data_IF_202151107990
#
_entry.id   IF_202151107990
#
_cell.length_a   1.000
_cell.length_b   1.000
_cell.length_c   1.000
_cell.angle_alpha   90.00
_cell.angle_beta   90.00
_cell.angle_gamma   90.00
#
_symmetry.space_group_name_H-M   'P 1'
#
loop_
_entity.id
_entity.type
_entity.pdbx_description
1 polymer ?
#
# COMPACT_ATOMS: atom_id res chain seq x y z
N UNK A 1 -3.04 -16.83 2.81
CA UNK A 1 -2.47 -18.38 2.84
C UNK A 1 -3.85 -19.43 2.75
N UNK A 2 -4.85 -18.98 3.68
CA UNK A 2 -6.29 -19.21 3.52
C UNK A 2 -7.31 -19.33 2.61
N UNK A 3 -6.71 -18.07 2.21
CA UNK A 3 -7.59 -17.90 0.89
C UNK A 3 -7.49 -18.13 -0.36
N UNK A 4 -6.12 -19.07 -0.33
CA UNK A 4 -5.85 -19.06 -1.63
C UNK A 4 -5.78 -21.18 -1.36
N UNK A 5 -6.26 -21.61 -0.23
CA UNK A 5 -6.76 -22.91 0.00
C UNK A 5 -5.54 -24.22 0.47
N UNK A 6 -4.41 -22.80 0.78
CA UNK A 6 -2.68 -23.46 1.12
C UNK A 6 -3.25 -24.20 2.91
N UNK A 7 -3.99 -23.51 3.81
CA UNK A 7 -4.69 -24.11 5.25
C UNK A 7 -5.84 -24.26 4.78
N UNK A 8 -6.50 -24.98 5.68
CA UNK A 8 -7.62 -25.22 5.85
C UNK A 8 -8.15 -24.17 7.37
N UNK A 9 -9.08 -23.48 7.02
CA UNK A 9 -9.99 -22.74 8.77
C UNK A 9 -10.15 -23.72 9.55
N UNK A 10 -10.25 -23.11 10.95
CA UNK A 10 -10.33 -24.14 11.76
C UNK A 10 -12.14 -23.92 12.24
N UNK A 11 -12.45 -22.87 12.17
CA UNK A 11 -13.97 -22.58 12.11
C UNK A 11 -14.40 -21.52 10.67
N UNK A 12 -15.61 -21.64 11.00
CA UNK A 12 -15.83 -20.13 9.93
C UNK A 12 -16.26 -20.56 8.55
N UNK A 13 -16.37 -19.77 7.43
CA UNK A 13 -16.41 -20.11 6.18
C UNK A 13 -15.47 -18.90 5.34
N UNK A 14 -14.63 -18.83 4.12
CA UNK A 14 -13.94 -18.34 3.28
C UNK A 14 -14.90 -18.69 1.58
N UNK A 15 -14.74 -16.88 1.17
CA UNK A 15 -15.04 -17.38 -0.42
C UNK A 15 -14.14 -16.28 -1.18
N UNK A 16 -13.31 -17.18 -2.34
CA UNK A 16 -13.17 -16.19 -2.70
C UNK A 16 -12.91 -16.21 -4.54
N UNK A 17 -13.28 -15.27 -5.46
CA UNK A 17 -13.79 -14.95 -6.52
C UNK A 17 -14.84 -16.41 -6.15
N UNK A 18 -15.77 -16.40 -5.82
CA UNK A 18 -17.14 -16.74 -5.45
C UNK A 18 -16.61 -18.25 -4.86
N UNK A 19 -15.41 -18.79 -4.98
CA UNK A 19 -15.46 -20.34 -4.79
C UNK A 19 -15.01 -20.38 -3.52
N UNK A 20 -15.30 -21.91 -2.48
CA UNK A 20 -14.62 -22.22 -1.13
C UNK A 20 -12.84 -22.58 -1.81
N UNK A 21 -12.01 -21.86 -0.71
CA UNK A 21 -10.87 -22.25 -1.01
C UNK A 21 -10.60 -23.92 0.00
N UNK A 22 -11.37 -24.32 0.59
CA UNK A 22 -11.71 -25.78 0.51
C UNK A 22 -12.17 -26.92 -0.07
N UNK A 23 -13.50 -26.58 -0.65
CA UNK A 23 -13.43 -27.57 -1.45
C UNK A 23 -13.30 -27.12 -2.92
N UNK A 24 -12.74 -26.11 -3.80
CA UNK A 24 -12.60 -25.71 -4.93
C UNK A 24 -11.06 -24.93 -4.97
N UNK A 25 -10.29 -25.38 -4.44
CA UNK A 25 -9.59 -24.61 -4.10
C UNK A 25 -8.28 -24.23 -5.64
N UNK A 26 -8.51 -25.22 -6.48
CA UNK A 26 -8.10 -25.31 -7.59
C UNK A 26 -8.68 -24.15 -8.28
N UNK A 27 -9.86 -24.19 -8.48
CA UNK A 27 -10.66 -22.91 -8.82
C UNK A 27 -10.43 -21.53 -8.44
N UNK A 28 -9.96 -21.63 -7.43
CA UNK A 28 -9.52 -20.27 -6.55
C UNK A 28 -7.64 -19.96 -6.93
N UNK A 29 -7.54 -20.80 -7.22
CA UNK A 29 -5.80 -20.84 -7.51
C UNK A 29 -5.80 -20.31 -9.18
N UNK A 30 -6.89 -20.61 -9.99
CA UNK A 30 -6.86 -20.04 -11.66
C UNK A 30 -7.31 -18.74 -11.40
N UNK A 31 -8.13 -18.44 -10.75
CA UNK A 31 -8.64 -16.91 -10.18
C UNK A 31 -7.57 -16.36 -9.67
N UNK A 32 -6.70 -16.19 -9.16
CA UNK A 32 -5.93 -15.60 -8.17
C UNK A 32 -4.53 -15.84 -8.43
N UNK A 33 -2.95 -14.11 -8.25
CA UNK A 33 -2.24 -14.26 -8.34
C UNK A 33 -1.85 -14.33 -7.34
N UNK A 34 -0.73 -15.07 -6.73
CA UNK A 34 0.13 -14.70 -5.45
C UNK A 34 1.30 -14.39 -5.26
N UNK A 35 1.86 -13.25 -5.09
CA UNK A 35 3.37 -12.92 -5.05
C UNK A 35 3.52 -12.81 -2.93
N UNK A 36 4.45 -14.02 -2.86
CA UNK A 36 4.60 -13.71 -1.06
C UNK A 36 6.36 -13.09 -1.50
N UNK A 37 6.90 -13.09 0.32
CA UNK A 37 8.13 -12.24 0.05
C UNK A 37 9.11 -12.77 -0.16
N UNK A 38 9.41 -13.78 -0.95
CA UNK A 38 10.93 -14.89 -1.47
C UNK A 38 10.43 -14.36 -2.64
N UNK A 39 9.28 -13.98 -3.70
CA UNK A 39 8.58 -14.35 -5.35
C UNK A 39 8.33 -15.27 -5.69
N UNK A 40 8.97 -16.78 -5.35
CA UNK A 40 9.01 -17.87 -5.61
C UNK A 40 9.44 -18.03 -7.20
N UNK A 41 11.07 -17.93 -7.03
CA UNK A 41 11.55 -18.05 -8.52
C UNK A 41 12.41 -18.95 -8.45
N UNK A 42 12.98 -19.10 -9.79
CA UNK A 42 14.09 -20.12 -9.89
C UNK A 42 15.00 -19.33 -10.71
N UNK A 43 16.33 -19.05 -9.31
CA UNK A 43 17.79 -18.75 -9.50
C UNK A 43 18.48 -19.21 -10.75
N UNK A 44 18.42 -19.93 -11.02
CA UNK A 44 18.94 -20.36 -11.66
C UNK A 44 18.41 -20.56 -13.74
N UNK A 45 17.47 -20.30 -13.46
CA UNK A 45 16.97 -19.87 -14.83
C UNK A 45 16.67 -18.38 -15.45
N UNK A 46 16.75 -18.02 -16.79
CA UNK A 46 16.36 -16.49 -16.69
C UNK A 46 15.18 -16.20 -16.72
N UNK A 47 15.09 -14.75 -16.31
CA UNK A 47 13.50 -14.40 -16.24
C UNK A 47 12.74 -14.91 -17.22
N UNK A 48 12.99 -14.98 -18.56
CA UNK A 48 12.19 -15.56 -20.05
C UNK A 48 11.54 -16.99 -19.38
N UNK A 49 12.92 -18.09 -19.32
CA UNK A 49 12.52 -19.40 -18.73
C UNK A 49 11.72 -19.28 -17.71
N UNK A 50 11.94 -18.38 -16.42
CA UNK A 50 10.82 -18.77 -15.25
C UNK A 50 8.92 -18.23 -15.68
N UNK A 51 9.59 -17.46 -16.57
CA UNK A 51 8.07 -17.72 -17.10
C UNK A 51 7.38 -18.38 -17.83
N UNK A 52 7.81 -18.74 -18.77
CA UNK A 52 7.02 -19.59 -19.34
C UNK A 52 7.03 -20.98 -18.86
N UNK A 53 8.06 -21.52 -17.92
CA UNK A 53 7.94 -22.64 -17.01
C UNK A 53 6.45 -22.52 -16.45
N UNK A 54 6.02 -21.26 -15.55
CA UNK A 54 5.17 -20.79 -15.09
C UNK A 54 3.93 -20.95 -15.99
N UNK A 55 3.96 -20.14 -17.41
CA UNK A 55 2.60 -20.16 -18.19
C UNK A 55 2.14 -21.55 -18.20
N UNK A 56 3.47 -22.66 -18.71
CA UNK A 56 2.94 -23.80 -18.99
C UNK A 56 1.97 -24.40 -17.83
N UNK A 57 2.87 -24.35 -16.74
CA UNK A 57 2.08 -24.58 -15.31
C UNK A 57 0.45 -24.36 -15.25
N UNK A 58 0.50 -23.08 -15.37
CA UNK A 58 -1.12 -22.65 -15.24
C UNK A 58 -1.61 -22.54 -16.76
N UNK A 59 -1.37 -23.47 -17.55
CA UNK A 59 -1.98 -23.49 -19.12
C UNK A 59 -2.41 -22.30 -19.72
N UNK A 60 -1.70 -21.74 -19.91
CA UNK A 60 -1.70 -20.18 -21.05
C UNK A 60 -1.40 -20.89 -22.02
N UNK A 61 -2.47 -20.22 -23.02
CA UNK A 61 -2.54 -20.17 -23.85
C UNK A 61 -1.43 -20.39 -25.07
N UNK A 62 -0.96 -18.84 -25.03
CA UNK A 62 -0.19 -18.33 -25.86
C UNK A 62 0.92 -17.96 -24.40
N UNK A 63 1.92 -18.96 -23.98
CA UNK A 63 2.75 -18.99 -23.44
C UNK A 63 3.99 -17.52 -23.68
N UNK A 64 4.42 -17.80 -24.68
CA UNK A 64 5.56 -17.55 -25.38
C UNK A 64 4.90 -15.60 -25.05
N UNK A 65 3.80 -15.34 -26.04
CA UNK A 65 3.22 -14.44 -26.34
C UNK A 65 2.96 -13.80 -24.69
N UNK A 66 2.31 -14.16 -23.72
CA UNK A 66 2.46 -13.53 -22.63
C UNK A 66 3.42 -13.50 -21.78
N UNK A 67 4.61 -14.40 -21.92
CA UNK A 67 5.61 -14.16 -21.20
C UNK A 67 6.25 -12.71 -21.52
N UNK A 68 6.61 -12.62 -22.82
CA UNK A 68 7.34 -11.30 -23.76
C UNK A 68 6.50 -9.72 -23.50
N UNK A 69 5.26 -10.05 -23.64
CA UNK A 69 4.49 -8.96 -22.81
C UNK A 69 4.19 -8.32 -21.67
N UNK A 70 4.29 -9.91 -20.80
CA UNK A 70 4.97 -8.79 -19.25
C UNK A 70 6.51 -9.09 -19.19
N UNK A 71 7.10 -9.18 -19.38
CA UNK A 71 8.63 -8.81 -19.05
C UNK A 71 8.63 -7.56 -20.04
N UNK A 72 8.14 -7.29 -21.03
CA UNK A 72 8.25 -5.67 -21.22
C UNK A 72 7.37 -4.91 -20.33
N UNK A 73 6.33 -4.92 -19.92
CA UNK A 73 5.33 -4.14 -19.52
C UNK A 73 5.93 -4.00 -17.92
N UNK A 74 6.75 -5.39 -17.22
CA UNK A 74 7.19 -4.60 -15.80
C UNK A 74 9.17 -4.15 -16.42
N UNK A 75 9.02 -3.70 -17.36
CA UNK A 75 10.27 -2.71 -17.64
C UNK A 75 11.42 -4.10 -17.69
N UNK A 76 11.34 -5.29 -17.89
CA UNK A 76 12.30 -6.30 -17.55
C UNK A 76 12.86 -7.30 -19.39
N UNK A 77 12.47 -6.62 -20.50
CA UNK A 77 12.56 -6.74 -21.65
C UNK A 77 13.93 -6.92 -21.80
N UNK A 78 14.85 -6.22 -21.46
CA UNK A 78 16.55 -6.16 -22.08
C UNK A 78 17.22 -7.07 -20.82
N UNK A 79 16.66 -7.39 -19.42
CA UNK A 79 17.18 -8.65 -18.61
C UNK A 79 16.47 -9.76 -18.99
N UNK A 80 15.70 -10.01 -20.06
CA UNK A 80 14.93 -11.11 -20.11
C UNK A 80 15.51 -12.73 -20.48
N UNK A 81 17.12 -12.29 -21.23
CA UNK A 81 17.93 -13.18 -21.00
C UNK A 81 19.02 -13.57 -19.71
N UNK A 82 18.65 -12.96 -18.70
CA UNK A 82 19.82 -12.79 -17.68
C UNK A 82 18.90 -13.64 -16.45
N UNK A 83 20.31 -14.77 -15.93
CA UNK A 83 20.07 -15.46 -14.78
C UNK A 83 19.02 -14.68 -13.75
N UNK A 84 18.19 -14.72 -13.26
CA UNK A 84 17.26 -14.54 -12.03
C UNK A 84 18.48 -14.24 -10.64
N UNK A 85 18.86 -15.25 -10.66
CA UNK A 85 19.97 -15.18 -9.30
C UNK A 85 20.68 -13.70 -9.29
N UNK A 86 21.08 -13.12 -10.40
CA UNK A 86 21.77 -11.86 -10.62
C UNK A 86 20.65 -10.79 -11.37
N UNK A 87 19.64 -11.05 -10.41
CA UNK A 87 18.63 -10.08 -10.30
C UNK A 87 18.85 -8.76 -9.00
N UNK A 88 18.13 -7.79 -9.02
CA UNK A 88 18.15 -7.48 -7.74
C UNK A 88 16.96 -7.79 -7.20
N UNK A 89 16.90 -7.24 -5.83
CA UNK A 89 15.51 -7.64 -5.06
C UNK A 89 14.43 -7.14 -5.59
N UNK A 90 14.77 -5.49 -6.34
CA UNK A 90 13.10 -4.72 -7.27
C UNK A 90 12.91 -5.93 -8.50
N UNK A 91 14.10 -6.19 -9.20
CA UNK A 91 13.66 -7.23 -10.18
C UNK A 91 13.05 -8.39 -10.23
N UNK A 92 13.53 -9.03 -8.94
CA UNK A 92 12.79 -10.46 -8.55
C UNK A 92 11.14 -9.93 -8.07
N UNK A 93 10.57 -8.84 -7.46
CA UNK A 93 9.83 -8.38 -7.13
C UNK A 93 8.85 -8.42 -8.39
N UNK A 94 9.57 -7.46 -9.02
CA UNK A 94 8.70 -7.09 -10.75
C UNK A 94 8.14 -8.57 -11.30
N UNK A 95 9.46 -9.07 -11.25
CA UNK A 95 9.17 -10.31 -11.90
C UNK A 95 8.03 -11.59 -11.28
N UNK A 96 8.48 -11.67 -10.19
CA UNK A 96 7.19 -11.86 -8.98
C UNK A 96 5.71 -11.73 -9.29
N UNK A 97 5.76 -10.55 -9.32
CA UNK A 97 4.32 -9.97 -10.12
C UNK A 97 3.97 -10.34 -11.19
N UNK A 98 4.73 -9.86 -12.32
CA UNK A 98 4.60 -10.70 -13.86
C UNK A 98 4.25 -12.02 -13.56
N UNK A 99 4.57 -13.22 -12.97
CA UNK A 99 4.70 -14.55 -12.91
C UNK A 99 3.07 -14.10 -12.39
N UNK A 100 2.68 -13.81 -11.07
CA UNK A 100 1.46 -13.75 -10.39
C UNK A 100 0.51 -13.94 -11.69
N UNK A 101 0.90 -12.79 -13.02
CA UNK A 101 -0.48 -12.16 -13.65
C UNK A 101 -0.47 -13.06 -15.11
N UNK A 102 0.09 -13.78 -15.20
CA UNK A 102 0.53 -14.88 -16.68
C UNK A 102 -0.43 -15.47 -17.08
N UNK A 103 -2.00 -15.58 -15.71
CA UNK A 103 -2.86 -16.49 -16.17
C UNK A 103 -4.12 -15.58 -15.65
N UNK A 104 -3.81 -14.50 -16.11
CA UNK A 104 -4.68 -13.36 -15.81
C UNK A 104 -5.80 -13.78 -15.03
N UNK A 105 -5.55 -13.30 -13.38
CA UNK A 105 -6.28 -13.76 -12.48
C UNK A 105 -7.61 -12.07 -12.19
N UNK A 106 -8.41 -12.84 -11.60
CA UNK A 106 -9.49 -12.04 -11.07
C UNK A 106 -8.98 -11.26 -9.51
N UNK A 107 -8.20 -11.55 -9.08
CA UNK A 107 -7.70 -11.24 -7.48
C UNK A 107 -5.86 -11.53 -7.33
N UNK A 108 -5.45 -10.25 -6.97
CA UNK A 108 -3.72 -10.30 -6.53
C UNK A 108 -3.96 -10.01 -5.32
N UNK A 109 -2.88 -11.67 -4.58
CA UNK A 109 -2.52 -11.49 -3.50
C UNK A 109 -1.61 -11.08 -3.10
N UNK A 110 -0.72 -9.64 -2.54
CA UNK A 110 0.69 -9.03 -2.56
C UNK A 110 1.37 -9.42 -0.76
N UNK A 111 2.02 -10.22 -0.59
CA UNK A 111 2.51 -10.14 0.90
C UNK A 111 4.11 -9.18 1.13
N UNK A 112 3.70 -8.49 1.45
CA UNK A 112 4.73 -7.33 1.53
C UNK A 112 5.76 -7.48 0.58
N UNK A 113 5.06 -6.60 -0.65
CA UNK A 113 5.76 -6.50 -1.98
C UNK A 113 6.90 -5.94 -2.13
N UNK A 114 6.78 -4.61 -1.04
CA UNK A 114 8.14 -3.49 -1.33
C UNK A 114 9.61 -3.92 0.21
N UNK A 115 9.20 -5.10 0.23
CA UNK A 115 9.75 -5.24 1.36
C UNK A 115 11.60 -5.26 0.65
N UNK A 116 12.37 -4.66 1.50
CA UNK A 116 13.75 -4.87 1.11
C UNK A 116 14.08 -4.40 -0.56
N UNK A 117 13.12 -3.02 -0.92
CA UNK A 117 13.27 -2.42 -2.12
C UNK A 117 14.06 -0.96 -1.73
N UNK A 118 14.68 -0.61 -2.00
CA UNK A 118 15.04 1.07 -1.52
C UNK A 118 13.93 1.93 -1.82
N UNK A 119 13.83 3.08 -1.72
CA UNK A 119 12.68 4.26 -1.42
C UNK A 119 12.02 4.36 -2.88
N UNK A 120 12.77 4.26 -4.09
CA UNK A 120 12.60 4.31 -5.69
C UNK A 120 12.33 3.31 -5.95
N UNK A 121 12.27 1.87 -5.92
CA UNK A 121 12.00 0.86 -6.18
C UNK A 121 10.84 0.48 -5.16
N UNK A 122 10.87 0.93 -4.22
CA UNK A 122 8.86 0.63 -3.26
C UNK A 122 8.17 1.68 -4.31
N UNK A 123 8.85 3.31 -4.74
CA UNK A 123 7.72 3.73 -5.35
C UNK A 123 7.47 3.36 -6.80
N UNK A 124 7.82 3.11 -7.18
CA UNK A 124 7.86 2.13 -9.06
C UNK A 124 6.81 1.01 -8.42
N UNK A 125 7.13 0.29 -7.44
CA UNK A 125 6.01 -1.05 -7.87
C UNK A 125 5.13 -0.29 -7.40
N UNK A 126 4.86 0.35 -6.52
CA UNK A 126 3.46 0.86 -6.00
C UNK A 126 2.58 1.45 -7.08
N UNK A 127 3.17 2.13 -7.78
CA UNK A 127 2.47 3.21 -9.08
C UNK A 127 2.24 1.72 -10.25
N UNK A 128 3.13 0.75 -10.46
CA UNK A 128 2.65 -0.61 -11.22
C UNK A 128 1.42 -1.01 -10.57
N UNK A 129 1.74 -1.16 -8.73
CA UNK A 129 0.23 -2.08 -8.74
C UNK A 129 -0.95 -1.18 -8.96
N UNK A 130 -0.60 0.31 -8.80
CA UNK A 130 -2.06 1.18 -9.25
C UNK A 130 -2.63 1.36 -10.54
N UNK A 131 -1.30 1.31 -11.24
CA UNK A 131 -1.90 0.74 -12.85
C UNK A 131 -2.52 -0.71 -13.05
N UNK A 132 -2.05 -1.85 -12.27
CA UNK A 132 -2.61 -2.77 -12.74
C UNK A 132 -3.99 -2.91 -12.17
N UNK A 133 -4.21 -2.21 -11.14
CA UNK A 133 -5.97 -2.20 -10.43
C UNK A 133 -6.69 -1.11 -11.67
N UNK A 134 -6.19 0.27 -12.41
CA UNK A 134 -7.15 1.00 -13.09
C UNK A 134 -7.23 -0.43 -14.39
N UNK A 135 -6.41 -0.67 -14.63
CA UNK A 135 -5.96 -0.96 -16.57
C UNK A 135 -6.96 -2.13 -16.56
N UNK A 136 -6.00 -3.36 -15.43
CA UNK A 136 -6.67 -4.86 -15.64
C UNK A 136 -7.99 -4.88 -14.75
N UNK A 137 -8.16 -4.37 -14.04
CA UNK A 137 -9.47 -4.19 -13.38
C UNK A 137 -9.47 -5.66 -12.15
N UNK A 138 -8.40 -5.60 -11.72
CA UNK A 138 -7.67 -6.77 -10.92
C UNK A 138 -7.91 -6.23 -9.65
N UNK A 139 -8.92 -7.03 -8.61
CA UNK A 139 -8.73 -6.72 -7.27
C UNK A 139 -7.68 -7.37 -6.48
N UNK A 140 -6.80 -6.20 -5.80
CA UNK A 140 -5.32 -6.51 -5.14
C UNK A 140 -5.88 -6.81 -3.47
N UNK A 141 -4.97 -7.43 -2.90
CA UNK A 141 -5.39 -7.79 -1.69
C UNK A 141 -3.74 -7.47 -1.43
N UNK A 142 -3.25 -6.21 -0.72
CA UNK A 142 -1.92 -5.83 -0.18
C UNK A 142 -1.73 -5.90 1.32
N UNK A 143 -1.06 -7.05 1.83
CA UNK A 143 -0.40 -7.10 3.15
C UNK A 143 0.79 -6.47 3.16
N UNK A 144 0.56 -5.43 4.27
CA UNK A 144 2.10 -4.57 4.74
C UNK A 144 2.37 -3.81 5.62
N UNK A 145 3.08 -3.85 6.75
CA UNK A 145 3.18 -2.96 7.70
C UNK A 145 3.99 -1.21 7.50
N UNK A 146 4.01 -1.31 6.41
CA UNK A 146 4.26 0.36 5.58
C UNK A 146 3.33 0.96 5.06
N UNK A 147 2.59 1.72 6.38
CA UNK A 147 1.17 2.40 6.43
C UNK A 147 1.26 3.78 5.50
N UNK A 148 2.58 4.54 5.56
CA UNK A 148 2.77 5.09 4.68
C UNK A 148 3.31 5.37 3.06
N UNK A 149 3.20 4.07 2.51
CA UNK A 149 3.26 3.85 1.48
C UNK A 149 1.99 3.46 0.81
N UNK A 150 1.20 2.79 1.40
CA UNK A 150 0.07 2.28 0.69
C UNK A 150 -1.17 3.07 0.84
N UNK A 151 -0.96 3.84 1.75
CA UNK A 151 -2.12 5.28 1.79
C UNK A 151 -2.76 5.93 1.26
N UNK A 152 -1.94 6.32 -0.31
CA UNK A 152 -2.31 6.72 -1.06
C UNK A 152 -2.81 5.69 -2.47
N UNK A 153 -2.87 4.16 -2.07
CA UNK A 153 -3.14 3.20 -3.07
C UNK A 153 -4.21 2.77 -2.51
N UNK A 154 -4.54 2.21 -1.12
CA UNK A 154 -5.71 1.86 -0.84
C UNK A 154 -7.04 2.28 -0.82
N UNK A 155 -7.78 1.71 -1.59
CA UNK A 155 -9.64 2.28 -1.41
C UNK A 155 -10.08 1.68 0.09
N UNK A 156 -9.25 0.76 0.63
CA UNK A 156 -9.90 0.14 1.99
C UNK A 156 -8.70 -0.29 2.43
N UNK A 157 -9.01 0.04 4.09
CA UNK A 157 -7.68 -0.52 4.87
C UNK A 157 -8.32 -1.70 6.28
N UNK A 158 -7.63 -2.21 6.52
CA UNK A 158 -7.91 -3.44 7.46
C UNK A 158 -7.16 -3.45 7.97
N UNK A 159 -7.27 -2.84 9.70
CA UNK A 159 -6.31 -3.11 11.01
C UNK A 159 -6.33 -4.48 11.72
N UNK A 160 -5.49 -5.52 10.98
CA UNK A 160 -5.26 -6.53 12.48
C UNK A 160 -4.76 -6.69 13.32
N UNK A 161 -5.13 -7.22 14.42
CA UNK A 161 -3.94 -7.25 15.72
C UNK A 161 -4.71 -8.82 16.40
N UNK A 162 -3.56 -9.59 16.73
CA UNK A 162 -3.40 -10.87 17.58
C UNK A 162 -4.85 -11.52 17.01
N UNK A 163 -4.75 -11.80 15.64
CA UNK A 163 -5.72 -12.65 14.79
C UNK A 163 -6.70 -11.96 14.24
N UNK A 164 -7.10 -10.87 15.02
CA UNK A 164 -8.74 -9.93 14.91
C UNK A 164 -8.75 -8.77 14.14
N UNK A 165 -9.68 -8.79 13.72
CA UNK A 165 -9.98 -7.06 13.12
C UNK A 165 -10.32 -6.24 13.74
N UNK A 166 -9.30 -5.36 14.28
CA UNK A 166 -9.77 -3.91 15.19
C UNK A 166 -10.40 -2.85 14.93
N UNK A 167 -10.30 -2.62 13.61
CA UNK A 167 -11.17 -1.85 12.95
C UNK A 167 -10.88 -2.26 11.18
N UNK A 168 -11.94 -1.06 10.18
CA UNK A 168 -12.28 -1.39 8.71
C UNK A 168 -12.48 0.10 8.01
N UNK A 169 -12.48 0.38 7.21
CA UNK A 169 -12.79 1.62 6.42
C UNK A 169 -12.05 2.24 5.45
N UNK A 170 -12.55 2.89 4.69
CA UNK A 170 -11.82 4.35 3.73
C UNK A 170 -10.79 5.03 4.55
N UNK A 171 -9.66 5.47 3.82
CA UNK A 171 -9.33 6.58 4.72
C UNK A 171 -10.07 7.43 5.97
N UNK A 172 -11.13 7.91 4.78
CA UNK A 172 -12.13 9.28 5.09
C UNK A 172 -12.75 8.81 5.94
N UNK A 173 -13.39 7.59 5.72
CA UNK A 173 -13.91 7.36 7.32
C UNK A 173 -13.45 6.99 8.64
N UNK A 174 -11.96 6.51 8.42
CA UNK A 174 -11.17 6.16 9.72
C UNK A 174 -10.69 7.62 10.33
N UNK A 175 -10.24 8.31 9.17
CA UNK A 175 -9.81 9.67 9.54
C UNK A 175 -11.18 10.66 10.47
N UNK A 176 -12.48 10.34 9.85
CA UNK A 176 -13.52 11.23 10.78
C UNK A 176 -13.32 10.86 12.07
N UNK A 177 -13.66 9.54 12.15
CA UNK A 177 -13.85 8.14 13.40
C UNK A 177 -12.55 8.93 14.59
N UNK A 178 -11.20 8.47 13.91
CA UNK A 178 -9.82 8.68 15.28
C UNK A 178 -9.32 10.24 14.86
N UNK A 179 -9.27 11.08 13.67
CA UNK A 179 -8.55 12.54 13.48
C UNK A 179 -10.04 13.62 14.15
N UNK A 180 -10.48 13.61 14.75
CA UNK A 180 -10.80 14.88 15.36
C UNK A 180 -10.57 15.92 15.97
N UNK A 181 -8.46 16.15 16.00
CA UNK A 181 -8.08 17.08 15.91
C UNK A 181 -7.08 17.41 14.89
N UNK A 182 -6.72 18.01 14.46
CA UNK A 182 -5.88 18.28 13.57
C UNK A 182 -4.43 19.07 14.21
N UNK A 183 -2.41 18.59 13.77
CA UNK A 183 -2.26 19.78 14.20
C UNK A 183 -1.37 20.61 13.15
N UNK A 184 -1.71 22.06 12.64
CA UNK A 184 -0.94 22.42 11.76
C UNK A 184 0.11 22.95 12.00
N UNK A 185 1.20 22.33 11.37
CA UNK A 185 2.63 23.65 11.35
C UNK A 185 2.81 24.61 10.31
N UNK A 186 3.06 25.50 11.12
CA UNK A 186 2.81 26.56 9.65
C UNK A 186 4.24 27.05 9.95
N UNK A 187 4.82 27.86 8.93
CA UNK A 187 6.46 28.29 9.29
C UNK A 187 5.86 29.69 8.96
N UNK A 188 6.54 30.91 9.97
CA UNK A 188 6.05 32.07 10.14
C UNK A 188 7.14 32.55 10.61
N UNK A 189 7.09 34.50 10.23
CA UNK A 189 7.59 35.29 11.19
C UNK A 189 7.63 35.78 12.25
N UNK A 190 6.09 34.57 12.69
CA UNK A 190 4.99 35.15 13.97
C UNK A 190 6.07 34.74 14.78
N UNK A 191 6.20 35.76 16.15
CA UNK A 191 6.25 35.42 17.31
C UNK A 191 5.36 34.92 18.68
N UNK A 192 5.20 34.21 18.84
CA UNK A 192 4.16 33.66 20.26
C UNK A 192 4.98 33.77 21.13
N UNK A 193 4.83 34.41 22.12
CA UNK A 193 4.81 34.68 23.60
C UNK A 193 4.18 33.35 24.49
N UNK A 194 3.21 33.48 24.55
CA UNK A 194 1.95 32.39 25.19
C UNK A 194 1.66 31.32 24.42
N UNK A 195 0.90 30.21 25.02
CA UNK A 195 0.46 28.83 23.88
C UNK A 195 -0.43 28.95 23.48
N UNK A 196 -1.37 30.24 22.81
CA UNK A 196 -2.38 30.60 22.56
C UNK A 196 -2.14 31.71 21.44
N UNK A 197 -2.63 31.50 19.98
CA UNK A 197 -2.44 32.90 19.10
C UNK A 197 -4.09 33.04 18.88
N UNK A 198 -4.89 33.86 18.95
CA UNK A 198 -5.90 35.01 18.15
C UNK A 198 -6.79 33.68 18.57
N UNK A 199 -7.48 33.00 19.78
CA UNK A 199 -7.74 31.90 20.00
C UNK A 199 -7.76 30.47 19.53
N UNK A 200 -6.67 30.57 19.01
CA UNK A 200 -5.63 28.69 18.32
C UNK A 200 -4.89 28.88 19.48
N UNK A 201 -4.98 27.35 20.01
CA UNK A 201 -3.67 26.85 20.77
C UNK A 201 -2.39 26.46 20.21
N UNK A 202 -1.14 27.00 20.65
CA UNK A 202 0.20 26.38 19.96
C UNK A 202 0.74 25.60 21.15
N UNK A 203 0.59 24.19 20.69
CA UNK A 203 1.31 23.09 21.05
C UNK A 203 2.64 22.64 20.60
N UNK A 204 3.40 23.34 20.05
CA UNK A 204 4.64 23.64 19.79
C UNK A 204 5.07 24.60 18.78
N UNK A 205 6.39 24.74 19.61
CA UNK A 205 6.91 25.82 19.07
C UNK A 205 8.30 25.73 18.83
N UNK A 206 9.62 25.62 17.20
CA UNK A 206 10.42 25.96 16.99
C UNK A 206 10.58 26.96 16.00
N UNK A 207 12.12 27.51 16.07
CA UNK A 207 12.94 28.85 15.19
C UNK A 207 12.40 28.86 13.82
N UNK A 208 11.05 29.73 13.70
CA UNK A 208 10.18 30.17 12.69
C UNK A 208 8.88 28.69 12.08
N UNK A 209 8.63 28.13 13.11
CA UNK A 209 8.02 26.76 12.88
C UNK A 209 7.00 27.36 13.92
N UNK A 210 5.45 27.09 14.42
CA UNK A 210 5.04 27.07 15.17
C UNK A 210 4.07 25.72 14.66
N UNK A 211 3.40 25.10 15.97
CA UNK A 211 2.21 24.07 15.34
C UNK A 211 0.85 24.65 16.36
N UNK A 212 -0.01 24.45 15.73
CA UNK A 212 -1.15 25.19 16.27
C UNK A 212 -2.10 23.58 16.52
N UNK A 213 -3.26 23.41 17.25
CA UNK A 213 -4.09 22.36 17.27
C UNK A 213 -5.77 22.95 17.29
N UNK A 214 -5.87 22.44 16.02
CA UNK A 214 -7.19 22.70 15.47
C UNK A 214 -7.86 21.55 15.55
N UNK A 215 -9.51 22.53 15.63
CA UNK A 215 -10.65 21.16 15.85
C UNK A 215 -11.08 20.67 14.64
N UNK A 216 -10.94 21.10 13.50
CA UNK A 216 -11.06 20.31 12.62
C UNK A 216 -9.85 21.41 10.77
N UNK A 217 -10.24 20.51 9.19
CA UNK A 217 -9.00 21.50 8.49
C UNK A 217 -10.21 22.58 8.34
N UNK A 218 -10.99 22.71 8.63
CA UNK A 218 -12.17 24.00 8.24
C UNK A 218 -11.65 25.19 9.44
N UNK A 219 -11.12 24.76 10.13
CA UNK A 219 -10.10 26.02 10.65
C UNK A 219 -8.78 26.57 10.08
N UNK A 220 -8.42 25.92 9.16
CA UNK A 220 -6.99 25.98 8.85
C UNK A 220 -7.16 27.95 8.10
N UNK A 221 -8.23 28.10 7.05
CA UNK A 221 -8.47 29.29 6.69
C UNK A 221 -8.34 30.60 7.45
N UNK A 222 -9.27 30.60 8.46
CA UNK A 222 -9.69 31.41 9.78
C UNK A 222 -8.06 31.82 10.72
N UNK A 223 -6.92 30.23 10.28
CA UNK A 223 -5.52 30.52 11.86
C UNK A 223 -4.60 31.70 10.63
N UNK A 224 -5.06 30.82 9.20
CA UNK A 224 -3.73 31.19 8.31
C UNK A 224 -4.07 33.40 8.29
N UNK A 225 -5.22 33.24 7.90
CA UNK A 225 -5.58 35.00 7.61
C UNK A 225 -5.26 35.84 8.65
N UNK A 226 -5.56 34.86 10.34
CA UNK A 226 -5.00 35.91 11.70
C UNK A 226 -3.74 35.76 11.68
N UNK A 227 -2.74 35.09 10.87
CA UNK A 227 -1.26 34.77 11.26
C UNK A 227 -0.68 36.02 9.80
N UNK A 228 -1.24 36.00 8.74
CA UNK A 228 -1.15 36.66 7.32
C UNK A 228 -1.20 38.36 7.50
N UNK A 229 -2.21 38.67 8.56
CA UNK A 229 -2.30 39.84 9.10
C UNK A 229 -0.92 40.59 9.93
N UNK A 230 -0.20 39.24 10.82
CA UNK A 230 0.64 40.07 11.48
C UNK A 230 2.17 39.65 11.11
N UNK A 231 2.02 38.25 10.16
CA UNK A 231 3.32 37.93 9.94
C UNK A 231 3.40 37.44 8.63
N UNK A 232 4.31 37.44 7.62
CA UNK A 232 4.46 36.48 6.52
C UNK A 232 4.06 34.95 6.44
N UNK A 233 3.44 33.98 6.29
CA UNK A 233 3.46 32.54 5.85
C UNK A 233 4.35 32.20 4.78
N UNK A 234 5.23 31.15 5.14
CA UNK A 234 5.83 30.66 4.46
C UNK A 234 5.67 29.09 3.56
N UNK A 235 5.18 28.38 4.95
CA UNK A 235 4.14 26.85 4.55
C UNK A 235 3.77 26.67 5.48
N UNK A 236 2.64 26.26 5.29
CA UNK A 236 1.25 25.15 6.18
C UNK A 236 1.13 24.17 5.70
N UNK A 237 1.24 23.01 6.87
CA UNK A 237 1.28 21.58 6.52
C UNK A 237 0.48 20.95 7.73
N UNK A 238 -0.59 20.30 7.46
CA UNK A 238 -1.07 19.52 8.51
C UNK A 238 -0.18 17.87 8.61
N UNK A 239 -0.30 18.24 10.15
CA UNK A 239 0.57 16.63 10.55
C UNK A 239 -0.40 16.70 11.40
N UNK A 240 0.18 14.88 10.87
CA UNK A 240 -0.73 13.61 11.81
C UNK A 240 -1.94 13.27 11.39
N UNK A 241 -1.92 13.59 9.64
CA UNK A 241 -3.04 13.48 9.46
C UNK A 241 -2.46 12.02 8.16
N UNK A 242 -1.97 10.73 8.94
CA UNK A 242 -2.15 9.89 8.40
C UNK A 242 -1.94 8.61 8.58
N UNK A 243 -2.33 7.26 8.21
CA UNK A 243 -2.57 5.70 8.46
C UNK A 243 -1.96 5.26 9.44
N UNK A 244 -0.60 5.79 9.93
CA UNK A 244 0.39 5.58 11.15
C UNK A 244 -0.61 6.57 12.25
N UNK A 245 -0.60 7.63 12.09
CA UNK A 245 -1.28 8.23 13.41
C UNK A 245 -3.01 7.92 13.52
N UNK A 246 -3.62 7.18 12.55
CA UNK A 246 -4.80 6.76 12.94
C UNK A 246 -4.88 5.48 13.75
N UNK A 247 -3.58 4.70 12.87
CA UNK A 247 -3.42 3.42 13.61
C UNK A 247 -3.09 3.40 14.82
N UNK A 248 -2.28 4.02 15.38
CA UNK A 248 -1.91 4.38 16.84
C UNK A 248 -3.18 4.87 17.98
N UNK A 249 -4.00 5.61 16.85
CA UNK A 249 -5.33 5.97 17.48
C UNK A 249 -6.20 4.99 17.78
N UNK A 250 -6.39 3.96 17.05
CA UNK A 250 -7.47 2.61 16.72
C UNK A 250 -6.74 1.51 18.16
N UNK A 251 -5.31 1.77 18.12
CA UNK A 251 -5.15 1.00 19.03
C UNK A 251 -5.06 1.24 20.87
N UNK A 252 -4.85 2.53 20.85
CA UNK A 252 -5.18 3.49 22.04
C UNK A 252 -6.34 3.19 22.60
N UNK A 253 -7.77 3.18 21.40
CA UNK A 253 -8.96 3.55 21.58
C UNK A 253 -9.21 2.13 22.20
N UNK A 254 -8.68 0.87 21.85
CA UNK A 254 -9.42 -0.54 21.71
C UNK A 254 -8.27 -1.74 22.74
N UNK A 255 -7.56 -0.66 23.66
CA UNK A 255 -6.88 -1.68 24.72
C UNK A 255 -7.88 -1.47 25.81
#
# INVERSE_FOLDING_TARGET
>A
RLLNGVLYPDTGRISVAGFDPVSAGDEVRKRCGVLTESAGLYEHMTARENLLFFAELYGVAEPVRQAERLLSEFGLADAARKKVGAFSTGMKKRLGIAKALLHDPDVLFLDEPTTGLDPEGSRDLLNYIKELNREYRVTILLATHLLKQVQDLGDRFLFLERGRLLESGTFVELEGKYLREITLQVETGLAVSGDEFAGFPVVKKAPGYLWFRLENKDAVPLLLEKILAVAPVYSAVITGRDLETIYFKIREEKR
#
